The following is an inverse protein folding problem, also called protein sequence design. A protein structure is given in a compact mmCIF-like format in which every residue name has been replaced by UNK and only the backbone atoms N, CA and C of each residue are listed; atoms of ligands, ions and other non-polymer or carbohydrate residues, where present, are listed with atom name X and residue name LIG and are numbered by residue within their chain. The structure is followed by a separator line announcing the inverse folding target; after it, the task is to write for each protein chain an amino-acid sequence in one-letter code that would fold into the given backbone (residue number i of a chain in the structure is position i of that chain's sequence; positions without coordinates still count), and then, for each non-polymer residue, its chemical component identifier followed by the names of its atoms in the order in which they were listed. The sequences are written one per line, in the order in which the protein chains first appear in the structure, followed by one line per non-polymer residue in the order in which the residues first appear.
data_IF_308281722981
#
_entry.id   IF_308281722981
#
_cell.length_a   1.000
_cell.length_b   1.000
_cell.length_c   1.000
_cell.angle_alpha   90.00
_cell.angle_beta   90.00
_cell.angle_gamma   90.00
#
_symmetry.space_group_name_H-M   'P 1'
#
loop_
_entity.id
_entity.type
_entity.pdbx_description
1 polymer ?
#
# COMPACT_ATOMS: atom_id res chain seq x y z
N UNK A 1 16.05 -2.77 37.24
CA UNK A 1 15.05 -3.62 36.38
C UNK A 1 15.46 -5.09 36.34
N UNK A 2 16.60 -5.97 36.51
CA UNK A 2 17.07 -7.01 36.85
C UNK A 2 16.67 -7.96 38.51
N UNK A 3 15.96 -7.65 38.97
CA UNK A 3 15.95 -7.90 40.52
C UNK A 3 14.31 -8.53 40.59
N UNK A 4 13.47 -7.92 40.00
CA UNK A 4 12.03 -8.72 40.55
C UNK A 4 11.65 -10.01 39.68
N UNK A 5 12.67 -10.64 38.29
CA UNK A 5 11.97 -11.41 37.78
C UNK A 5 11.22 -10.74 36.87
N UNK A 6 10.62 -9.28 36.71
CA UNK A 6 9.70 -8.93 35.71
C UNK A 6 10.24 -9.11 34.17
N UNK A 7 10.22 -9.43 33.29
CA UNK A 7 10.36 -10.33 31.86
C UNK A 7 9.14 -9.03 31.18
N UNK A 8 9.22 -8.52 30.19
CA UNK A 8 7.95 -7.92 28.98
C UNK A 8 7.42 -9.07 29.13
N UNK A 9 6.40 -9.14 28.74
CA UNK A 9 5.14 -10.14 28.41
C UNK A 9 5.60 -10.28 26.78
N UNK A 10 6.27 -10.67 26.39
CA UNK A 10 6.68 -10.63 24.92
C UNK A 10 5.70 -11.61 23.89
N UNK A 11 4.46 -10.47 23.47
CA UNK A 11 3.30 -11.26 22.48
C UNK A 11 3.95 -12.22 21.54
N UNK A 12 3.70 -12.99 21.38
CA UNK A 12 3.78 -14.34 20.38
C UNK A 12 4.15 -13.28 19.12
N UNK A 13 4.92 -13.36 18.10
CA UNK A 13 4.92 -12.58 16.95
C UNK A 13 4.44 -13.84 16.10
N UNK A 14 2.70 -13.36 16.22
CA UNK A 14 2.27 -14.03 14.47
C UNK A 14 2.78 -13.22 13.54
N UNK A 15 2.75 -13.76 12.36
CA UNK A 15 3.24 -13.31 11.25
C UNK A 15 2.16 -13.57 10.27
N UNK A 16 1.24 -12.87 10.18
CA UNK A 16 0.29 -12.45 8.88
C UNK A 16 1.29 -12.18 7.40
N UNK A 17 1.18 -12.84 6.83
CA UNK A 17 2.27 -12.92 5.07
C UNK A 17 0.93 -12.07 4.61
N UNK A 18 0.61 -10.77 4.82
CA UNK A 18 0.12 -9.91 4.09
C UNK A 18 0.73 -10.13 2.29
N UNK A 19 1.73 -9.91 2.06
CA UNK A 19 2.79 -9.66 1.06
C UNK A 19 3.37 -10.89 0.75
N UNK A 20 3.67 -11.32 -0.74
CA UNK A 20 4.65 -12.10 -1.31
C UNK A 20 5.60 -11.05 -1.43
N UNK A 21 6.32 -10.74 -1.06
CA UNK A 21 7.69 -9.92 -2.41
C UNK A 21 8.51 -10.96 -3.08
N UNK A 22 8.65 -11.74 -2.40
CA UNK A 22 9.21 -13.46 -3.89
C UNK A 22 8.74 -13.41 -5.02
N UNK A 23 7.69 -13.05 -5.26
CA UNK A 23 6.67 -13.18 -6.43
C UNK A 23 7.57 -13.13 -7.48
N UNK A 24 7.20 -13.62 -8.82
CA UNK A 24 7.52 -13.44 -10.23
C UNK A 24 7.28 -12.13 -11.08
N UNK A 25 6.10 -11.62 -10.44
CA UNK A 25 5.57 -10.24 -11.13
C UNK A 25 6.93 -9.46 -11.86
N UNK A 26 6.72 -8.64 -12.25
CA UNK A 26 8.01 -7.66 -12.69
C UNK A 26 7.97 -6.67 -11.92
N UNK A 27 9.17 -5.89 -11.23
CA UNK A 27 8.09 -4.79 -9.97
C UNK A 27 9.05 -3.32 -11.01
N UNK A 28 8.26 -2.46 -10.70
CA UNK A 28 8.32 -0.90 -10.93
C UNK A 28 9.69 -0.73 -10.59
N UNK A 29 10.42 0.79 -10.94
CA UNK A 29 11.85 0.91 -10.48
C UNK A 29 10.85 2.17 -9.54
N UNK A 30 11.48 2.17 -8.43
CA UNK A 30 11.78 3.37 -7.44
C UNK A 30 11.80 4.79 -8.07
N UNK A 31 10.63 5.35 -8.56
CA UNK A 31 10.73 6.50 -9.34
C UNK A 31 9.83 7.98 -8.59
N UNK A 32 9.49 7.61 -7.13
CA UNK A 32 9.28 8.32 -5.96
C UNK A 32 10.47 8.44 -5.23
N UNK A 33 11.30 7.64 -5.21
CA UNK A 33 12.61 7.94 -4.25
C UNK A 33 12.93 9.37 -2.78
N UNK A 34 11.77 8.55 -2.62
CA UNK A 34 11.25 9.40 -0.88
C UNK A 34 11.15 10.72 -1.14
N UNK A 35 10.69 11.25 -2.61
CA UNK A 35 10.23 12.28 -2.70
C UNK A 35 9.35 12.72 -2.52
N UNK A 36 8.36 12.94 -0.90
CA UNK A 36 7.22 12.89 -0.92
C UNK A 36 6.67 14.33 -0.83
N UNK A 37 6.60 15.13 -1.87
CA UNK A 37 6.59 16.63 -1.83
C UNK A 37 5.54 16.46 -3.05
N UNK A 38 4.58 17.30 -2.62
CA UNK A 38 3.61 17.15 -3.63
C UNK A 38 3.13 18.42 -3.26
N UNK A 39 2.80 19.80 -4.84
CA UNK A 39 2.40 20.98 -4.74
C UNK A 39 1.03 21.09 -5.35
N UNK A 40 0.13 19.67 -5.48
CA UNK A 40 -1.04 20.05 -5.89
C UNK A 40 -1.71 18.57 -6.22
N UNK A 41 -2.98 18.22 -5.47
CA UNK A 41 -3.56 16.99 -5.58
C UNK A 41 -3.65 16.70 -6.57
N UNK A 42 -3.42 15.00 -6.61
CA UNK A 42 -3.18 13.65 -7.60
C UNK A 42 -2.11 14.06 -8.32
N UNK A 43 -0.80 14.77 -7.51
CA UNK A 43 0.24 14.61 -8.38
C UNK A 43 1.29 13.26 -7.65
N UNK A 44 0.96 12.57 -6.98
CA UNK A 44 1.41 11.62 -5.93
C UNK A 44 0.74 10.78 -5.25
N UNK A 45 0.10 9.77 -5.37
CA UNK A 45 -0.45 8.42 -4.22
C UNK A 45 0.07 7.88 -3.91
N UNK A 46 0.03 7.11 -2.50
CA UNK A 46 0.82 6.24 -1.85
C UNK A 46 -0.34 5.04 -1.57
N UNK A 47 0.11 3.81 -1.71
CA UNK A 47 -0.73 2.31 -1.17
C UNK A 47 -0.36 1.94 -0.46
N UNK A 48 -0.90 1.41 0.09
CA UNK A 48 -0.27 0.40 1.10
C UNK A 48 -1.88 -0.62 1.80
N UNK A 49 -0.98 -1.96 2.26
CA UNK A 49 -1.86 -3.10 2.82
C UNK A 49 -1.67 -3.60 4.24
N UNK A 50 -2.40 -2.94 4.83
CA UNK A 50 -2.41 -3.30 6.03
C UNK A 50 -3.72 -4.27 6.97
N UNK A 51 -3.51 -4.54 8.08
CA UNK A 51 -4.82 -5.75 8.83
C UNK A 51 -5.49 -4.84 10.02
N UNK A 52 -6.47 -5.45 10.09
CA UNK A 52 -7.18 -4.53 11.63
C UNK A 52 -7.54 -6.03 12.46
N UNK A 53 -7.22 -6.08 13.40
CA UNK A 53 -7.77 -7.00 14.81
C UNK A 53 -9.33 -6.67 14.74
N UNK A 54 -10.32 -7.49 14.80
CA UNK A 54 -11.34 -7.51 14.99
C UNK A 54 -11.54 -8.76 16.32
N UNK A 55 -13.15 -8.82 16.90
CA UNK A 55 -12.99 -10.15 17.68
C UNK A 55 -13.58 -10.96 16.56
N UNK A 56 -14.26 -10.89 15.20
CA UNK A 56 -14.47 -11.97 14.40
C UNK A 56 -13.31 -12.15 13.64
N UNK A 57 -11.89 -12.23 14.15
CA UNK A 57 -10.75 -12.43 13.48
C UNK A 57 -10.20 -11.32 12.98
N UNK A 58 -9.19 -11.20 11.12
CA UNK A 58 -8.82 -10.19 10.79
C UNK A 58 -9.50 -10.00 9.60
N UNK A 59 -9.28 -8.59 9.77
CA UNK A 59 -9.74 -7.63 8.36
C UNK A 59 -8.57 -7.14 7.91
N UNK A 60 -8.81 -7.31 6.81
CA UNK A 60 -7.32 -6.67 5.41
C UNK A 60 -8.21 -5.83 5.08
N UNK A 61 -7.19 -4.27 5.22
CA UNK A 61 -7.62 -3.23 4.10
C UNK A 61 -6.08 -2.40 3.48
N UNK A 62 -6.60 -2.54 2.26
CA UNK A 62 -6.05 -1.59 1.31
C UNK A 62 -6.32 -0.16 1.11
N UNK A 63 -5.43 0.78 1.10
CA UNK A 63 -5.58 1.98 1.38
C UNK A 63 -4.96 2.69 0.06
N UNK A 64 -5.22 3.77 -0.42
CA UNK A 64 -4.49 4.85 -1.12
C UNK A 64 -4.81 6.28 -0.80
N UNK A 65 -3.77 7.20 -0.73
CA UNK A 65 -3.50 8.42 -0.18
C UNK A 65 -3.16 8.92 -1.28
N UNK A 66 -3.91 10.69 -1.16
CA UNK A 66 -3.42 11.35 -1.74
C UNK A 66 -1.93 12.33 -1.50
N UNK A 67 -1.12 12.37 -1.27
CA UNK A 67 0.07 12.96 -0.75
C UNK A 67 0.23 14.74 -0.18
N UNK A 68 -0.92 15.30 -1.02
CA UNK A 68 -0.67 16.86 -1.10
C UNK A 68 -1.90 16.70 -0.12
N UNK A 69 -2.66 16.03 -0.03
CA UNK A 69 -4.31 16.62 0.62
C UNK A 69 -4.16 15.93 2.10
N UNK A 70 -3.40 14.53 2.30
CA UNK A 70 -3.59 13.34 2.98
C UNK A 70 -4.42 12.77 3.14
N UNK A 71 -5.13 12.92 2.59
CA UNK A 71 -6.82 12.33 2.20
C UNK A 71 -6.79 10.89 2.02
N UNK A 72 -7.24 9.50 2.49
CA UNK A 72 -7.23 8.42 1.71
C UNK A 72 -8.73 8.86 0.73
N UNK A 73 -8.03 8.60 -0.50
CA UNK A 73 -8.98 8.73 -1.55
C UNK A 73 -10.00 7.57 -2.36
N UNK A 74 -9.06 6.57 -1.66
CA UNK A 74 -10.02 4.67 -2.21
C UNK A 74 -9.24 3.60 -0.88
N UNK A 75 -10.33 3.07 -0.67
CA UNK A 75 -9.76 1.75 0.61
C UNK A 75 -11.04 0.69 -0.16
N UNK A 76 -10.30 0.03 0.74
CA UNK A 76 -11.67 -1.22 0.27
C UNK A 76 -11.02 -2.31 1.58
N UNK A 77 -11.90 -3.26 1.93
CA UNK A 77 -11.94 -4.13 3.22
C UNK A 77 -12.45 -5.68 2.99
N UNK A 78 -11.44 -6.36 3.34
CA UNK A 78 -11.94 -8.23 2.69
C UNK A 78 -11.26 -8.83 4.04
N UNK A 79 -12.20 -10.05 4.39
CA UNK A 79 -12.08 -11.02 5.42
C UNK A 79 -10.61 -12.16 5.26
N UNK A 80 -10.38 -11.93 3.77
CA UNK A 80 -9.36 -12.47 3.21
C UNK A 80 -8.34 -11.23 2.51
N UNK A 81 -7.15 -11.92 1.92
CA UNK A 81 -6.19 -11.28 1.12
C UNK A 81 -6.42 -11.14 -0.70
N UNK A 82 -7.31 -11.11 -1.11
CA UNK A 82 -7.55 -11.20 -2.68
C UNK A 82 -6.92 -9.88 -3.14
N UNK A 83 -6.16 -10.36 -4.33
CA UNK A 83 -5.57 -9.38 -5.26
C UNK A 83 -6.81 -8.27 -5.33
N UNK A 84 -8.16 -8.76 -5.66
CA UNK A 84 -9.40 -7.91 -5.86
C UNK A 84 -9.38 -6.72 -4.88
N UNK A 85 -8.90 -6.83 -4.00
CA UNK A 85 -8.96 -5.75 -2.41
C UNK A 85 -8.51 -4.49 -3.36
N UNK A 86 -6.81 -4.96 -3.68
CA UNK A 86 -6.12 -3.59 -3.93
C UNK A 86 -6.95 -2.94 -5.20
N UNK A 87 -7.33 -3.84 -6.27
CA UNK A 87 -8.22 -3.14 -7.42
C UNK A 87 -9.19 -2.50 -6.73
N UNK A 88 -10.31 -2.97 -5.76
CA UNK A 88 -11.43 -2.57 -5.35
C UNK A 88 -11.52 -0.87 -4.56
N UNK A 89 -9.94 -0.93 -4.28
CA UNK A 89 -9.67 0.75 -3.26
C UNK A 89 -9.07 1.32 -4.75
N UNK A 90 -8.72 1.00 -5.43
CA UNK A 90 -8.15 1.54 -6.61
C UNK A 90 -9.12 1.84 -7.64
N UNK A 91 -10.49 1.20 -7.34
CA UNK A 91 -11.46 1.71 -8.21
C UNK A 91 -12.40 2.45 -7.54
N UNK A 92 -12.37 3.15 -6.09
CA UNK A 92 -12.81 3.96 -5.42
C UNK A 92 -12.17 4.93 -5.41
N UNK A 93 -10.72 4.95 -5.56
CA UNK A 93 -9.99 5.99 -5.92
C UNK A 93 -10.02 6.75 -7.15
N UNK A 94 -10.11 6.25 -8.39
CA UNK A 94 -10.40 6.19 -9.56
C UNK A 94 -12.05 6.73 -9.99
N UNK A 95 -12.95 6.14 -9.43
CA UNK A 95 -13.94 6.98 -9.16
C UNK A 95 -14.33 8.11 -9.04
N UNK A 96 -13.49 8.73 -8.07
CA UNK A 96 -14.09 9.84 -7.18
C UNK A 96 -12.63 10.80 -7.39
N UNK A 97 -11.65 10.54 -7.53
CA UNK A 97 -10.34 11.32 -8.11
C UNK A 97 -10.68 11.72 -9.86
N UNK A 98 -10.81 10.45 -10.41
CA UNK A 98 -10.97 10.69 -11.56
C UNK A 98 -9.22 11.59 -12.54
N UNK A 99 -8.31 11.66 -12.00
CA UNK A 99 -7.07 12.25 -12.43
C UNK A 99 -6.77 12.14 -13.29
N UNK A 100 -6.64 13.18 -14.05
CA UNK A 100 -5.15 13.07 -15.56
C UNK A 100 -4.44 12.37 -15.57
N UNK A 101 -3.76 12.30 -16.84
CA UNK A 101 -2.67 11.25 -17.06
C UNK A 101 -0.99 12.20 -16.25
N UNK A 102 -0.72 11.40 -15.79
CA UNK A 102 0.60 11.99 -15.19
C UNK A 102 0.66 11.91 -13.88
N UNK A 103 -0.19 11.42 -12.88
CA UNK A 103 -0.30 10.87 -11.76
C UNK A 103 0.65 10.05 -11.77
N UNK A 104 2.21 10.16 -10.62
CA UNK A 104 2.35 8.92 -9.62
C UNK A 104 1.58 8.39 -8.68
N UNK A 105 1.72 6.60 -8.89
CA UNK A 105 1.22 5.66 -8.04
C UNK A 105 2.19 4.81 -7.26
N UNK A 106 2.24 5.03 -6.21
CA UNK A 106 3.49 4.52 -5.57
C UNK A 106 3.22 3.88 -4.06
N UNK A 107 3.57 2.37 -4.31
CA UNK A 107 3.45 1.18 -3.65
C UNK A 107 4.47 0.68 -3.24
N UNK A 108 4.20 -0.57 -2.03
CA UNK A 108 5.44 -1.39 -1.53
C UNK A 108 5.88 -2.32 -3.19
N UNK A 109 6.58 -3.32 -2.61
CA UNK A 109 6.47 -4.67 -3.77
C UNK A 109 5.69 -5.66 -3.61
N UNK A 110 4.51 -5.97 -2.85
CA UNK A 110 3.83 -6.48 -2.93
C UNK A 110 2.93 -7.15 -4.58
N UNK A 111 3.08 -8.75 -4.00
CA UNK A 111 2.24 -9.24 -5.25
C UNK A 111 1.00 -8.61 -5.80
N UNK A 112 0.10 -7.91 -4.43
CA UNK A 112 -1.29 -7.71 -5.05
C UNK A 112 -0.90 -6.43 -6.33
N UNK A 113 0.20 -5.28 -5.94
CA UNK A 113 0.39 -4.36 -6.60
C UNK A 113 0.80 -4.81 -7.79
N UNK A 114 2.14 -5.47 -7.75
CA UNK A 114 2.58 -6.16 -8.92
C UNK A 114 2.07 -6.59 -10.06
N UNK A 115 0.76 -7.33 -9.51
CA UNK A 115 -0.22 -8.14 -10.28
C UNK A 115 -0.59 -7.61 -11.60
N UNK A 116 -0.26 -8.45 -12.62
CA UNK A 116 -1.06 -7.88 -14.43
C UNK A 116 -1.86 -6.71 -14.49
N UNK A 117 -3.33 -7.37 -13.87
CA UNK A 117 -4.36 -6.47 -13.76
C UNK A 117 -4.25 -4.96 -13.17
N UNK A 118 -3.70 -5.31 -11.87
CA UNK A 118 -3.63 -3.81 -10.93
C UNK A 118 -2.57 -2.87 -11.66
N UNK A 119 -1.57 -3.29 -12.64
CA UNK A 119 -0.71 -2.51 -13.53
C UNK A 119 -1.29 -2.05 -14.49
N UNK A 120 -2.46 -2.84 -15.41
CA UNK A 120 -3.14 -2.72 -16.56
C UNK A 120 -3.83 -1.72 -16.11
N UNK A 121 -4.65 -1.29 -14.97
CA UNK A 121 -5.39 -0.12 -14.93
C UNK A 121 -4.50 1.24 -14.93
N UNK A 122 -3.54 1.07 -14.07
CA UNK A 122 -3.02 2.36 -14.12
C UNK A 122 -1.68 2.77 -14.98
N UNK A 123 -1.96 1.87 -16.01
CA UNK A 123 -1.50 2.01 -17.59
C UNK A 123 -2.69 2.29 -18.21
N UNK A 124 -3.85 2.07 -18.14
CA UNK A 124 -5.05 2.39 -19.10
C UNK A 124 -4.96 3.96 -18.95
N UNK A 125 -4.38 3.92 -17.75
CA UNK A 125 -4.82 5.64 -17.16
C UNK A 125 -3.67 6.38 -17.25
N UNK A 126 -2.46 5.93 -18.03
CA UNK A 126 -1.66 6.92 -17.78
C UNK A 126 -0.83 7.26 -16.85
N UNK A 127 -0.76 6.99 -15.40
CA UNK A 127 -0.76 6.97 -14.09
C UNK A 127 0.79 5.59 -14.35
N UNK A 128 1.95 6.78 -13.63
CA UNK A 128 3.65 6.26 -13.32
C UNK A 128 2.90 5.52 -12.20
N UNK A 129 3.74 3.81 -12.67
CA UNK A 129 4.03 2.92 -11.17
C UNK A 129 5.58 3.63 -10.47
N UNK A 130 5.14 3.05 -9.64
CA UNK A 130 6.68 3.76 -8.86
C UNK A 130 6.67 2.65 -7.19
N UNK A 131 7.92 1.38 -7.02
CA UNK A 131 7.98 0.48 -5.60
C UNK A 131 9.06 0.82 -5.24
N UNK A 132 8.44 0.74 -4.15
CA UNK A 132 9.64 0.32 -2.96
C UNK A 132 10.45 -0.39 -2.80
N UNK A 133 12.27 -0.17 -2.82
CA UNK A 133 12.64 -0.93 -2.61
C UNK A 133 12.55 -2.19 -1.72
N UNK A 134 13.59 -3.15 -2.66
CA UNK A 134 13.31 -4.98 -1.41
C UNK A 134 14.11 -4.57 0.53
N UNK A 135 12.89 -4.33 0.97
CA UNK A 135 13.35 -4.70 2.44
C UNK A 135 13.90 -3.58 3.19
N UNK A 136 13.33 -2.28 2.17
CA UNK A 136 13.30 -0.64 2.54
C UNK A 136 11.86 -0.08 2.58
N UNK A 137 11.34 -0.08 3.96
CA UNK A 137 10.65 0.25 4.49
C UNK A 137 10.06 1.91 4.90
N UNK A 138 11.46 2.62 4.87
CA UNK A 138 11.54 3.64 4.23
C UNK A 138 10.94 4.54 3.06
N UNK A 139 10.85 3.84 1.60
CA UNK A 139 10.28 4.44 0.49
C UNK A 139 8.63 5.16 1.12
N UNK A 140 7.74 3.76 1.71
CA UNK A 140 6.21 3.99 2.01
C UNK A 140 6.37 5.31 3.35
N UNK A 141 7.33 5.58 3.84
CA UNK A 141 7.12 6.00 5.14
C UNK A 141 5.50 6.95 5.55
N UNK A 142 4.82 7.86 4.36
CA UNK A 142 3.92 8.35 5.08
C UNK A 142 2.76 7.55 5.09
N UNK A 143 2.66 5.99 4.91
CA UNK A 143 1.44 5.32 5.20
C UNK A 143 1.52 4.40 6.69
N UNK A 144 2.56 4.53 7.33
CA UNK A 144 3.47 4.01 8.64
C UNK A 144 2.82 5.21 9.73
#
# INVERSE_FOLDING_TARGET
MRIHGLGSRKRRRFRVVTTDSKHLHPVAPNVLGRDFEATAPNQKWLADLTYIPTDEGWLYLALLLDLFSRKLVGWAMSATVPQELTLAALAVALGWRNPAPGLMHHSDRGSQYAASDYRKVLQARGITVSMSRKGDCWDNTPME
#
